data_IF_248411471312
#
_entry.id   IF_248411471312
#
_cell.length_a   1.000
_cell.length_b   1.000
_cell.length_c   1.000
_cell.angle_alpha   90.00
_cell.angle_beta   90.00
_cell.angle_gamma   90.00
#
_symmetry.space_group_name_H-M   'P 1'
#
loop_
_entity.id
_entity.type
_entity.pdbx_description
1 polymer ?
#
# COMPACT_ATOMS: atom_id res chain seq x y z
N UNK A 1 1.40 16.91 8.79
CA UNK A 1 2.08 16.66 8.46
C UNK A 1 2.29 15.85 6.38
N UNK A 2 3.20 16.10 5.83
CA UNK A 2 3.87 16.30 4.15
C UNK A 2 3.41 14.24 4.10
N UNK A 3 3.11 14.90 3.02
CA UNK A 3 2.26 13.29 2.04
C UNK A 3 3.78 12.92 1.84
N UNK A 4 4.22 11.44 1.77
CA UNK A 4 5.17 10.77 1.01
C UNK A 4 5.02 11.18 -0.30
N UNK A 5 5.74 11.05 -1.01
CA UNK A 5 6.05 11.26 -2.58
C UNK A 5 6.05 9.97 -3.07
N UNK A 6 5.22 9.56 -4.11
CA UNK A 6 4.68 8.63 -5.15
C UNK A 6 5.99 8.39 -4.91
N UNK A 7 7.18 8.33 -5.45
CA UNK A 7 8.14 7.60 -6.28
C UNK A 7 9.43 7.49 -4.94
N UNK A 8 8.80 7.72 -3.78
CA UNK A 8 9.41 7.46 -2.62
C UNK A 8 9.06 6.24 -1.67
N UNK A 9 9.57 5.64 -1.55
CA UNK A 9 9.89 4.22 -0.84
C UNK A 9 10.50 4.34 0.71
N UNK A 10 9.90 5.28 1.56
CA UNK A 10 10.58 5.06 2.70
C UNK A 10 10.23 4.26 3.91
N UNK A 11 10.83 3.54 5.02
CA UNK A 11 10.62 2.62 6.00
C UNK A 11 9.69 3.33 6.94
N UNK A 12 8.84 2.45 7.81
CA UNK A 12 8.22 3.04 9.05
C UNK A 12 7.70 4.69 8.81
N UNK A 13 6.79 4.52 8.13
CA UNK A 13 5.98 5.88 7.58
C UNK A 13 4.35 5.48 7.50
N UNK A 14 3.84 6.58 8.02
CA UNK A 14 1.98 6.38 7.88
C UNK A 14 1.63 6.77 6.52
N UNK A 15 1.33 5.01 5.71
CA UNK A 15 0.82 5.30 4.44
C UNK A 15 -0.15 4.00 4.30
N UNK A 16 -0.68 4.52 2.78
CA UNK A 16 -2.04 3.85 2.13
C UNK A 16 -1.81 3.40 1.19
N UNK A 17 -2.15 2.27 1.12
CA UNK A 17 -2.11 1.07 0.13
C UNK A 17 -3.92 1.91 -0.97
N UNK A 18 -3.92 1.98 -2.50
CA UNK A 18 -4.32 2.45 -3.62
C UNK A 18 -4.67 1.55 -4.47
N UNK A 19 -6.29 1.55 -4.56
CA UNK A 19 -6.40 0.23 -6.06
C UNK A 19 -6.91 1.87 -7.19
N UNK A 20 -6.37 1.26 -8.39
CA UNK A 20 -6.86 1.96 -9.44
C UNK A 20 -7.14 1.10 -10.69
N UNK A 21 -8.24 2.13 -11.86
CA UNK A 21 -8.62 1.75 -12.94
C UNK A 21 -7.06 1.27 -13.58
N UNK A 22 -6.94 0.61 -14.64
CA UNK A 22 -5.99 0.35 -15.52
C UNK A 22 -5.94 1.11 -16.90
N UNK A 23 -6.59 1.51 -16.86
CA UNK A 23 -7.01 2.86 -17.90
C UNK A 23 -6.26 4.42 -17.50
N UNK A 24 -6.16 4.47 -15.99
CA UNK A 24 -5.77 5.05 -15.25
C UNK A 24 -7.21 6.02 -14.79
N UNK A 25 -6.80 7.10 -13.73
CA UNK A 25 -8.03 7.51 -13.18
C UNK A 25 -7.80 7.45 -11.99
N UNK A 26 -9.09 8.26 -11.03
CA UNK A 26 -9.30 8.47 -9.77
C UNK A 26 -8.67 6.93 -8.80
N UNK A 27 -8.03 7.12 -8.59
CA UNK A 27 -7.47 6.10 -7.64
C UNK A 27 -8.16 5.84 -6.12
N UNK A 28 -8.58 4.71 -5.51
CA UNK A 28 -9.13 4.33 -4.38
C UNK A 28 -8.45 4.12 -3.15
N UNK A 29 -8.51 4.77 -1.86
CA UNK A 29 -8.01 4.29 -0.37
C UNK A 29 -8.63 3.10 -0.62
N UNK A 30 -7.84 1.57 -0.28
CA UNK A 30 -8.33 0.75 0.56
C UNK A 30 -7.64 0.17 2.16
N UNK A 31 -6.90 0.33 1.87
CA UNK A 31 -6.29 0.58 3.32
C UNK A 31 -5.08 1.58 3.93
N UNK A 32 -5.05 2.08 5.19
CA UNK A 32 -3.92 2.57 5.99
C UNK A 32 -3.40 1.70 6.83
N UNK A 33 -1.45 2.23 6.86
CA UNK A 33 -0.76 1.28 7.24
C UNK A 33 0.21 2.07 7.50
N UNK A 34 0.92 1.26 8.76
CA UNK A 34 2.82 2.02 9.48
C UNK A 34 3.60 1.07 8.60
N UNK A 35 4.02 1.53 8.01
CA UNK A 35 5.00 0.78 6.46
C UNK A 35 6.13 1.32 5.99
N UNK A 36 6.00 1.04 4.56
CA UNK A 36 6.36 1.28 3.29
C UNK A 36 7.41 0.49 2.24
N UNK A 37 8.43 0.91 2.46
CA UNK A 37 9.24 -0.18 2.09
C UNK A 37 9.36 -1.51 2.84
N UNK A 38 9.11 -2.73 2.01
CA UNK A 38 8.94 -3.80 2.91
C UNK A 38 7.42 -4.93 2.76
N UNK A 39 6.53 -3.56 2.62
CA UNK A 39 4.94 -3.91 2.65
C UNK A 39 4.59 -4.48 1.59
N UNK A 40 5.02 -4.03 0.63
CA UNK A 40 4.26 -4.64 -1.07
C UNK A 40 5.07 -4.17 -2.29
N UNK A 41 6.38 -4.64 -1.80
CA UNK A 41 7.28 -5.00 -2.99
C UNK A 41 7.06 -5.45 -4.41
N UNK A 42 6.34 -6.67 -3.95
CA UNK A 42 6.46 -8.18 -5.30
C UNK A 42 5.02 -7.92 -5.52
N UNK A 43 4.48 -7.88 -6.50
CA UNK A 43 3.15 -8.66 -6.86
C UNK A 43 2.38 -9.71 -6.10
N UNK A 44 1.64 -9.52 -4.70
CA UNK A 44 0.96 -10.38 -3.47
C UNK A 44 -0.27 -10.10 -4.14
N UNK A 45 -1.05 -10.20 -5.04
CA UNK A 45 -2.32 -10.61 -5.30
C UNK A 45 -3.19 -12.07 -5.30
N UNK A 46 -4.00 -12.68 -4.70
CA UNK A 46 -4.53 -13.64 -4.55
C UNK A 46 -4.90 -14.27 -6.48
N UNK A 47 -4.74 -15.31 -6.26
CA UNK A 47 -5.30 -16.40 -7.89
C UNK A 47 -6.32 -15.34 -8.41
N UNK A 48 -7.42 -15.24 -6.92
CA UNK A 48 -8.95 -14.74 -7.91
C UNK A 48 -9.00 -13.34 -8.42
N UNK A 49 -7.77 -12.30 -7.65
CA UNK A 49 -7.63 -11.16 -7.70
C UNK A 49 -8.86 -10.49 -6.71
N UNK A 50 -8.82 -11.34 -5.58
CA UNK A 50 -10.14 -10.56 -4.67
C UNK A 50 -9.14 -10.23 -3.25
N UNK A 51 -8.21 -10.76 -3.45
CA UNK A 51 -7.28 -10.27 -1.83
C UNK A 51 -5.67 -9.80 -2.39
N UNK A 52 -4.70 -9.05 -1.48
CA UNK A 52 -3.69 -8.37 -1.54
C UNK A 52 -3.08 -9.16 -0.38
N UNK A 53 -1.75 -9.80 -0.24
CA UNK A 53 -1.22 -9.63 1.54
C UNK A 53 -0.50 -8.66 0.72
N UNK A 54 -0.14 -7.98 2.43
CA UNK A 54 0.94 -6.87 2.61
C UNK A 54 1.65 -7.25 3.97
N UNK A 55 2.85 -6.22 4.32
CA UNK A 55 3.04 -6.10 5.65
C UNK A 55 2.81 -4.55 6.33
N UNK A 56 1.89 -5.24 7.42
CA UNK A 56 2.54 -3.52 8.07
C UNK A 56 3.32 -3.81 9.69
N UNK A 57 4.16 -2.70 10.07
CA UNK A 57 4.76 -2.12 10.86
C UNK A 57 4.42 -2.01 12.16
N UNK A 58 3.18 -1.69 11.74
CA UNK A 58 2.54 -1.82 13.42
C UNK A 58 2.23 -3.01 14.46
N UNK A 59 2.33 -2.21 15.71
CA UNK A 59 2.60 -3.44 16.89
C UNK A 59 0.70 -3.94 16.27
N UNK A 60 0.78 -5.75 16.35
CA UNK A 60 -0.51 -5.82 16.62
C UNK A 60 -1.12 -5.33 18.09
N UNK A 61 -2.21 -5.07 18.44
CA UNK A 61 -3.00 -5.11 19.99
C UNK A 61 -2.95 -6.68 20.54
#
# INVERSE_FOLDING_TARGET
>A
DKEVKPDDHPFYKHVYLRLMPIAGGKPTVIAYLYGGQGSINTPSWSPDSKKIGFVSNSQMP
#
